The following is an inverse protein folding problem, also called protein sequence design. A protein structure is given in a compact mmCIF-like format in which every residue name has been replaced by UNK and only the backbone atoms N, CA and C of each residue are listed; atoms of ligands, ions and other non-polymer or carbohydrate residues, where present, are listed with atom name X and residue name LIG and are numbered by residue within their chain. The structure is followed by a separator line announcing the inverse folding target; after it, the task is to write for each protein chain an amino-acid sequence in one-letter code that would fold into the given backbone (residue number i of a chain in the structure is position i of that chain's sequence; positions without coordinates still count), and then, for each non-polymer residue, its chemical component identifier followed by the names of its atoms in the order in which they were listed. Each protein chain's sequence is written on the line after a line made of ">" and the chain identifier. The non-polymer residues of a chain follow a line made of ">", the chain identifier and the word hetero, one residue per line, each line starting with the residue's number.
data_IF_964463415978
#
_entry.id   IF_964463415978
#
_cell.length_a   1.000
_cell.length_b   1.000
_cell.length_c   1.000
_cell.angle_alpha   90.00
_cell.angle_beta   90.00
_cell.angle_gamma   90.00
#
_symmetry.space_group_name_H-M   'P 1'
#
loop_
_entity.id
_entity.type
_entity.pdbx_description
1 polymer ?
#
# COMPACT_ATOMS: atom_id res chain seq x y z
N UNK A 1 -13.29 -0.24 -14.48
CA UNK A 1 -12.86 -0.36 -13.72
C UNK A 1 -11.65 -1.66 -13.71
N UNK A 2 -10.63 -0.80 -12.61
CA UNK A 2 -9.68 -1.83 -12.10
C UNK A 2 -9.86 -2.84 -11.33
N UNK A 3 -9.13 -4.12 -11.77
CA UNK A 3 -9.07 -5.20 -10.70
C UNK A 3 -7.65 -5.20 -9.75
N UNK A 4 -8.24 -5.77 -8.62
CA UNK A 4 -6.70 -6.07 -7.95
C UNK A 4 -6.21 -7.36 -7.77
N UNK A 5 -4.89 -7.19 -8.20
CA UNK A 5 -4.34 -9.18 -8.18
C UNK A 5 -3.41 -8.92 -7.04
N UNK A 6 -3.54 -9.79 -6.28
CA UNK A 6 -2.97 -10.13 -5.06
C UNK A 6 -1.81 -11.51 -5.52
N UNK A 7 -0.75 -11.34 -5.54
CA UNK A 7 0.23 -12.73 -5.19
C UNK A 7 1.34 -12.95 -4.22
N UNK A 8 0.88 -13.86 -3.09
CA UNK A 8 1.74 -14.04 -2.43
C UNK A 8 2.35 -15.32 -2.45
N UNK A 9 3.82 -14.81 -1.77
CA UNK A 9 5.23 -16.02 -2.04
C UNK A 9 5.36 -15.84 -0.91
N UNK A 10 4.64 -17.39 -0.75
CA UNK A 10 4.64 -18.19 0.51
C UNK A 10 6.02 -18.54 1.20
N UNK A 11 7.08 -18.40 0.20
CA UNK A 11 8.27 -18.80 0.90
C UNK A 11 9.14 -17.94 0.89
N UNK A 12 8.71 -16.37 0.24
CA UNK A 12 9.82 -15.33 0.70
C UNK A 12 8.79 -14.41 1.43
N UNK A 13 7.37 -15.16 1.98
CA UNK A 13 6.98 -13.76 3.01
C UNK A 13 6.38 -12.87 2.44
N UNK A 14 6.04 -13.06 0.80
CA UNK A 14 6.19 -11.50 0.40
C UNK A 14 4.29 -11.49 -0.23
N UNK A 15 3.79 -10.40 0.23
CA UNK A 15 2.80 -10.03 -0.70
C UNK A 15 2.85 -9.06 -1.72
N UNK A 16 2.44 -9.27 -2.78
CA UNK A 16 2.14 -8.24 -4.13
C UNK A 16 0.89 -8.10 -4.45
N UNK A 17 0.55 -6.45 -4.59
CA UNK A 17 -0.55 -6.27 -4.96
C UNK A 17 -0.27 -5.27 -5.85
N UNK A 18 -1.16 -5.57 -7.45
CA UNK A 18 -1.22 -5.14 -8.38
C UNK A 18 -2.62 -4.01 -8.86
N UNK A 19 -2.47 -2.95 -8.72
CA UNK A 19 -3.51 -2.04 -8.98
C UNK A 19 -3.31 -1.55 -10.10
N UNK A 20 -2.95 -1.94 -10.88
CA UNK A 20 -2.33 -1.26 -12.55
C UNK A 20 -3.43 -1.48 -13.87
N UNK A 21 -4.17 -0.13 -13.84
CA UNK A 21 -4.99 -0.63 -15.23
C UNK A 21 -3.93 -0.89 -16.46
N UNK A 22 -4.42 -1.45 -17.35
CA UNK A 22 -4.12 -1.90 -18.66
C UNK A 22 -3.42 -0.96 -19.13
N UNK A 23 -1.84 -0.81 -19.39
CA UNK A 23 -0.83 0.40 -20.19
C UNK A 23 -0.45 1.18 -19.15
N UNK A 24 -0.41 1.00 -17.77
CA UNK A 24 0.10 1.62 -16.52
C UNK A 24 1.03 0.89 -16.09
N UNK A 25 2.19 1.81 -15.95
CA UNK A 25 3.58 1.47 -15.39
C UNK A 25 3.96 1.99 -14.35
N UNK A 26 4.39 1.55 -13.29
CA UNK A 26 4.79 1.90 -12.13
C UNK A 26 6.32 3.14 -12.35
N UNK A 27 6.14 4.38 -11.69
CA UNK A 27 7.22 5.01 -12.10
C UNK A 27 8.29 5.50 -10.87
N UNK A 28 7.40 5.60 -9.79
CA UNK A 28 8.18 5.88 -8.42
C UNK A 28 7.69 4.98 -7.50
N UNK A 29 8.88 4.30 -6.68
CA UNK A 29 8.58 3.50 -5.88
C UNK A 29 8.95 4.26 -4.84
N UNK A 30 8.12 4.54 -3.32
CA UNK A 30 8.09 5.14 -2.18
C UNK A 30 8.08 4.28 -0.86
N UNK A 31 9.12 4.47 -0.18
CA UNK A 31 9.54 3.36 0.82
C UNK A 31 8.54 3.88 1.87
N UNK A 32 7.60 3.48 2.41
CA UNK A 32 6.97 3.63 3.46
C UNK A 32 7.04 3.33 4.86
N UNK A 33 7.59 1.96 4.96
CA UNK A 33 8.37 1.43 6.44
C UNK A 33 9.08 0.38 5.45
N UNK A 34 10.41 0.08 6.20
CA UNK A 34 11.66 -0.90 5.67
C UNK A 34 10.46 -2.51 4.99
N UNK A 35 9.52 -2.96 5.48
CA UNK A 35 8.68 -3.80 4.61
C UNK A 35 7.48 -3.22 4.24
N UNK A 36 7.36 -2.12 3.75
CA UNK A 36 5.64 -1.79 2.84
C UNK A 36 6.86 -0.84 1.66
N UNK A 37 6.52 -0.80 0.75
CA UNK A 37 7.08 -0.04 -0.49
C UNK A 37 5.75 -0.28 -1.63
N UNK A 38 5.05 1.38 -1.66
CA UNK A 38 4.23 1.55 -2.96
C UNK A 38 5.15 2.23 -3.90
N UNK A 39 4.50 1.78 -5.68
CA UNK A 39 4.75 2.65 -6.50
C UNK A 39 3.61 3.49 -7.03
N UNK A 40 3.66 4.25 -7.65
CA UNK A 40 3.18 5.41 -8.16
C UNK A 40 3.35 5.63 -9.70
N UNK A 41 1.98 6.55 -10.50
CA UNK A 41 2.57 7.20 -11.67
C UNK A 41 3.11 8.44 -11.45
N UNK A 42 3.66 8.30 -12.56
CA UNK A 42 4.72 9.91 -12.31
C UNK A 42 4.56 10.75 -11.69
N UNK A 43 3.19 11.69 -11.59
CA UNK A 43 2.81 12.87 -11.26
C UNK A 43 1.83 12.02 -9.74
N UNK A 44 2.20 10.96 -9.34
CA UNK A 44 1.65 10.24 -7.90
C UNK A 44 -0.05 10.78 -7.79
N UNK A 45 -0.82 10.32 -8.48
CA UNK A 45 -1.85 10.44 -8.83
C UNK A 45 -2.87 9.29 -8.43
N UNK A 46 -2.13 8.09 -8.33
CA UNK A 46 -2.26 6.83 -7.90
C UNK A 46 -1.83 5.84 -7.91
N UNK A 47 -2.06 5.03 -6.78
CA UNK A 47 -1.30 3.91 -6.13
C UNK A 47 -1.02 2.65 -7.62
N UNK A 48 -0.25 2.20 -7.53
CA UNK A 48 0.05 1.56 -8.51
C UNK A 48 0.16 -0.07 -8.70
N UNK A 49 1.34 -0.18 -7.27
CA UNK A 49 1.28 -1.46 -6.85
C UNK A 49 2.24 -0.96 -5.66
N UNK A 50 1.57 -1.92 -4.50
CA UNK A 50 1.91 -2.35 -3.48
C UNK A 50 3.00 -3.57 -2.83
N UNK A 51 3.78 -3.27 -2.01
CA UNK A 51 4.89 -4.62 -1.63
C UNK A 51 4.95 -4.85 -0.09
N UNK A 52 4.22 -5.63 0.48
CA UNK A 52 4.29 -6.28 1.55
C UNK A 52 5.21 -7.22 1.86
N UNK A 53 6.62 -6.85 2.82
CA UNK A 53 7.66 -7.75 3.14
C UNK A 53 7.34 -8.66 4.42
N UNK A 54 7.56 -9.88 4.75
CA UNK A 54 7.47 -10.29 5.78
C UNK A 54 6.17 -10.53 6.40
N UNK A 55 4.71 -10.17 5.26
CA UNK A 55 3.38 -10.11 5.49
C UNK A 55 2.89 -11.14 6.74
N UNK A 56 2.77 -11.92 7.17
CA UNK A 56 2.44 -12.76 7.92
C UNK A 56 3.04 -11.87 9.10
N UNK A 57 3.60 -11.73 9.40
CA UNK A 57 4.22 -10.88 10.78
C UNK A 57 3.55 -9.76 10.78
N UNK A 58 3.74 -8.42 9.51
CA UNK A 58 2.38 -7.15 9.31
C UNK A 58 1.52 -7.30 10.10
N UNK A 59 1.09 -8.40 9.72
CA UNK A 59 -0.36 -9.14 10.04
C UNK A 59 -0.70 -8.78 11.49
N UNK A 60 0.24 -9.55 12.40
CA UNK A 60 0.39 -9.59 13.43
C UNK A 60 0.04 -8.40 13.59
N UNK A 61 1.27 -7.52 13.89
CA UNK A 61 1.14 -6.13 14.27
C UNK A 61 0.10 -4.91 13.92
N UNK A 62 -0.68 -4.78 15.48
CA UNK A 62 -1.90 -3.78 15.66
C UNK A 62 -1.60 -2.51 15.65
N UNK A 63 -0.18 -2.11 15.39
CA UNK A 63 0.07 -0.48 14.78
C UNK A 63 1.39 -0.91 13.81
N UNK A 64 1.22 -0.11 13.00
CA UNK A 64 2.70 0.19 12.22
C UNK A 64 2.89 1.94 12.36
N UNK A 65 4.34 2.73 12.12
CA UNK A 65 4.38 3.74 11.82
C UNK A 65 5.23 4.02 10.58
N UNK A 66 4.79 4.88 9.68
CA UNK A 66 4.82 5.03 8.58
C UNK A 66 6.08 6.37 8.53
N UNK A 67 6.99 6.37 9.29
CA UNK A 67 7.81 7.63 9.69
C UNK A 67 8.34 7.68 8.84
N UNK A 68 8.85 7.02 7.61
CA UNK A 68 9.24 7.51 6.26
C UNK A 68 8.97 8.97 5.48
N UNK A 69 7.30 8.65 6.04
CA UNK A 69 6.72 9.77 5.10
C UNK A 69 7.42 10.93 5.11
N UNK A 70 7.59 11.13 6.64
CA UNK A 70 7.57 12.10 7.42
C UNK A 70 9.32 13.10 6.18
N UNK A 71 10.10 11.99 5.73
CA UNK A 71 11.10 12.67 4.94
C UNK A 71 10.94 13.31 3.68
N UNK A 72 9.27 12.79 3.13
CA UNK A 72 8.72 13.51 2.02
C UNK A 72 8.60 14.74 1.77
N UNK A 73 8.94 15.82 0.90
CA UNK A 73 8.22 16.50 1.05
C UNK A 73 6.66 16.79 1.70
N UNK A 74 6.08 18.38 2.16
CA UNK A 74 5.00 18.52 2.57
C UNK A 74 3.97 17.97 1.54
N UNK A 75 4.15 18.38 0.04
CA UNK A 75 2.96 18.24 -0.55
C UNK A 75 2.94 16.92 -1.11
N UNK A 76 4.20 16.29 -1.50
CA UNK A 76 4.41 14.86 -1.68
C UNK A 76 3.45 14.07 -0.80
N UNK A 77 3.80 14.19 0.53
CA UNK A 77 3.27 13.33 1.75
C UNK A 77 1.61 13.52 1.76
N UNK A 78 0.81 14.62 1.68
CA UNK A 78 -0.11 14.79 1.79
C UNK A 78 -0.83 13.89 0.52
N UNK A 79 -0.90 14.25 -0.85
CA UNK A 79 -0.70 13.47 -1.59
C UNK A 79 -1.15 12.07 -1.33
N UNK A 80 0.01 11.62 -0.98
CA UNK A 80 0.11 10.31 -0.86
C UNK A 80 -0.83 9.51 0.31
N UNK A 81 -0.64 10.73 1.36
CA UNK A 81 -1.62 10.28 2.46
C UNK A 81 -2.97 10.18 2.34
N UNK A 82 -3.55 10.83 1.07
CA UNK A 82 -4.85 10.69 0.10
C UNK A 82 -5.11 9.20 -0.43
N UNK A 83 -3.72 9.19 -1.03
CA UNK A 83 -4.25 7.92 -1.77
C UNK A 83 -3.95 6.95 -0.60
N UNK A 84 -3.32 6.17 0.30
CA UNK A 84 -3.32 5.87 1.19
C UNK A 84 -4.36 5.31 1.69
N UNK A 85 -5.80 6.71 1.94
CA UNK A 85 -6.79 6.39 2.47
C UNK A 85 -7.90 6.07 1.71
N UNK A 86 -7.69 6.10 0.38
CA UNK A 86 -8.55 5.50 -0.49
C UNK A 86 -8.94 4.11 -1.22
N UNK A 87 -10.00 3.87 -1.43
CA UNK A 87 -9.56 2.71 -2.26
C UNK A 87 -9.19 2.71 -3.64
N UNK A 88 -8.33 1.27 -4.16
CA UNK A 88 -8.29 -0.07 -3.08
C UNK A 88 -7.80 -0.30 -1.83
N UNK A 89 -6.12 0.94 -1.84
CA UNK A 89 -5.56 0.50 -1.19
C UNK A 89 -6.18 0.49 0.91
N UNK A 90 -6.77 1.17 1.38
CA UNK A 90 -7.13 1.39 2.09
C UNK A 90 -8.03 -0.18 3.06
N UNK A 91 -8.12 -0.89 1.96
CA UNK A 91 -8.41 -2.36 2.66
C UNK A 91 -7.46 -3.16 2.82
N UNK A 92 -6.10 -3.34 2.71
CA UNK A 92 -5.27 -3.70 2.65
C UNK A 92 -4.12 -2.96 4.07
N UNK A 93 -4.39 -1.51 4.09
CA UNK A 93 -3.78 -0.59 4.72
C UNK A 93 -4.78 0.14 5.30
N UNK A 94 -5.21 -0.21 6.74
CA UNK A 94 -5.94 0.90 7.65
C UNK A 94 -4.94 1.76 8.14
N UNK A 95 -5.44 2.66 7.96
CA UNK A 95 -5.14 4.30 8.96
C UNK A 95 -5.88 4.67 9.90
N UNK A 96 -4.69 4.63 10.73
CA UNK A 96 -5.08 4.58 12.54
C UNK A 96 -4.99 5.93 13.14
N UNK A 97 -4.20 6.69 12.53
CA UNK A 97 -3.42 8.38 13.42
C UNK A 97 -2.71 8.82 12.39
N UNK A 98 -3.78 10.19 11.96
CA UNK A 98 -3.22 11.40 11.15
C UNK A 98 -1.77 11.95 11.55
N UNK A 99 -1.83 12.21 13.02
CA UNK A 99 -0.42 12.73 13.46
C UNK A 99 0.67 12.03 13.45
N UNK A 100 0.48 10.84 13.76
CA UNK A 100 1.34 9.87 14.02
C UNK A 100 1.61 8.93 13.29
N UNK A 101 1.24 9.09 11.91
CA UNK A 101 1.16 7.99 10.73
C UNK A 101 1.40 6.80 11.12
N UNK A 102 0.19 6.42 11.71
CA UNK A 102 0.20 4.85 12.48
C UNK A 102 -1.48 4.25 11.60
N UNK A 103 -0.47 2.94 10.97
CA UNK A 103 -1.23 1.80 10.23
C UNK A 103 -1.48 0.89 10.58
N UNK A 104 -2.34 -0.10 10.11
CA UNK A 104 -2.72 -1.23 10.07
C UNK A 104 -2.65 -1.97 8.80
N UNK A 105 -1.76 -3.08 8.90
CA UNK A 105 -2.34 -3.92 7.59
C UNK A 105 -3.37 -5.08 7.95
N UNK A 106 -4.05 -5.26 7.22
CA UNK A 106 -5.40 -6.36 6.97
C UNK A 106 -5.04 -7.31 6.33
N UNK A 107 -6.00 -8.46 6.25
CA UNK A 107 -5.83 -9.29 5.24
C UNK A 107 -7.35 -8.37 4.29
N UNK A 108 -7.64 -8.37 2.80
CA UNK A 108 -8.75 -8.24 1.79
C UNK A 108 -9.56 -9.38 2.09
N UNK A 109 -10.92 -9.20 2.34
CA UNK A 109 -11.85 -10.22 2.43
C UNK A 109 -12.17 -10.94 1.17
N UNK A 110 -12.23 -12.32 1.21
CA UNK A 110 -12.24 -12.71 -0.05
C UNK A 110 -13.50 -12.88 -1.43
N UNK A 111 -14.31 -11.92 -0.66
CA UNK A 111 -15.15 -10.92 -1.61
C UNK A 111 -14.69 -10.20 -2.32
N UNK A 112 -13.69 -9.60 -1.53
CA UNK A 112 -13.26 -8.25 -2.44
C UNK A 112 -12.19 -8.56 -3.89
N UNK A 113 -11.71 -9.91 -2.75
CA UNK A 113 -10.86 -10.25 -3.68
C UNK A 113 -11.26 -11.14 -5.14
N UNK A 114 -12.35 -11.55 -5.04
CA UNK A 114 -13.94 -12.37 -5.84
C UNK A 114 -13.98 -11.35 -6.50
N UNK A 115 -13.89 -10.20 -6.36
CA UNK A 115 -14.33 -9.34 -7.29
C UNK A 115 -13.73 -8.55 -8.02
N UNK A 116 -12.45 -8.17 -7.81
CA UNK A 116 -11.27 -8.04 -8.51
C UNK A 116 -11.48 -8.23 -10.09
#
# INVERSE_FOLDING_TARGET
>A
MGSIRLVYDAEGDILDVDFRLVGEKPQQGIELHDNITVWTDAQSTRILHLMLLSYSKLLEQFVLSLGKLKKLPVRQRASLLALLRSDPVKRLLVYLDEKKLRFRVVEPGVREVAAA
#
